data_IF_874086431280
#
_entry.id   IF_874086431280
#
_cell.length_a   1.000
_cell.length_b   1.000
_cell.length_c   1.000
_cell.angle_alpha   90.00
_cell.angle_beta   90.00
_cell.angle_gamma   90.00
#
_symmetry.space_group_name_H-M   'P 1'
#
loop_
_entity.id
_entity.type
_entity.pdbx_description
1 polymer ?
#
# COMPACT_ATOMS: atom_id res chain seq x y z
N UNK A 1 5.72 -17.92 -10.33
CA UNK A 1 6.23 -17.33 -9.54
C UNK A 1 6.67 -16.51 -9.64
N UNK A 2 7.27 -16.01 -10.54
CA UNK A 2 7.57 -14.47 -10.73
C UNK A 2 6.34 -13.25 -10.91
N UNK A 3 5.48 -13.69 -11.59
CA UNK A 3 4.21 -12.74 -11.24
C UNK A 3 3.24 -12.93 -9.66
N UNK A 4 3.99 -13.43 -9.19
CA UNK A 4 3.01 -13.61 -8.03
C UNK A 4 3.45 -12.44 -7.33
N UNK A 5 5.47 -12.90 -6.79
CA UNK A 5 6.27 -12.33 -6.41
C UNK A 5 5.94 -10.54 -6.63
N UNK A 6 5.88 -10.32 -8.05
CA UNK A 6 5.35 -8.94 -8.23
C UNK A 6 4.38 -8.44 -7.81
N UNK A 7 2.89 -9.77 -7.85
CA UNK A 7 1.81 -9.31 -7.75
C UNK A 7 1.98 -8.45 -5.94
N UNK A 8 2.84 -9.24 -5.44
CA UNK A 8 3.01 -8.94 -3.92
C UNK A 8 4.27 -8.34 -3.46
N UNK A 9 4.56 -7.21 -4.48
CA UNK A 9 5.45 -6.24 -4.45
C UNK A 9 4.71 -5.27 -4.82
N UNK A 10 3.31 -5.14 -6.22
CA UNK A 10 2.59 -4.35 -6.14
C UNK A 10 1.55 -3.70 -5.12
N UNK A 11 2.08 -4.84 -3.73
CA UNK A 11 0.43 -4.30 -2.86
C UNK A 11 0.99 -3.13 -2.09
N UNK A 12 2.40 -2.69 -2.30
CA UNK A 12 2.74 -1.92 -1.26
C UNK A 12 2.56 -0.58 -2.35
N UNK A 13 2.04 -0.50 -3.42
CA UNK A 13 2.32 0.62 -4.30
C UNK A 13 1.09 1.02 -3.76
N UNK A 14 1.13 2.78 -3.58
CA UNK A 14 -0.11 3.64 -3.55
C UNK A 14 -1.16 2.90 -2.60
N UNK A 15 -1.01 2.97 -1.28
CA UNK A 15 -2.04 2.20 -0.60
C UNK A 15 -2.66 2.56 -0.10
N UNK A 16 -3.16 4.31 -0.30
CA UNK A 16 -4.36 4.97 -0.49
C UNK A 16 -5.04 4.72 -1.64
N UNK A 17 -5.10 4.65 -2.72
CA UNK A 17 -5.68 3.70 -3.54
C UNK A 17 -6.41 2.42 -3.61
N UNK A 18 -7.63 2.68 -4.65
CA UNK A 18 -8.23 1.05 -4.55
C UNK A 18 -7.77 0.03 -5.34
N UNK A 19 -7.42 -1.10 -5.28
CA UNK A 19 -7.06 -1.90 -6.10
C UNK A 19 -7.61 -2.26 -7.44
N UNK A 20 -8.68 -2.05 -7.51
CA UNK A 20 -9.35 -1.90 -9.06
C UNK A 20 -8.97 -1.06 -10.00
N UNK A 21 -7.85 0.21 -9.76
CA UNK A 21 -7.30 0.85 -10.67
C UNK A 21 -5.79 -0.05 -10.74
N UNK A 22 -5.11 0.08 -12.10
CA UNK A 22 -3.89 -0.25 -12.46
C UNK A 22 -2.73 0.04 -11.05
N UNK A 23 -1.75 -0.97 -10.94
CA UNK A 23 -0.54 -0.62 -10.16
C UNK A 23 0.81 -0.73 -10.59
N UNK A 24 1.59 0.28 -9.96
CA UNK A 24 3.28 0.09 -10.55
C UNK A 24 3.42 0.91 -11.82
N UNK A 25 4.53 1.62 -12.72
CA UNK A 25 4.60 1.79 -13.26
C UNK A 25 4.52 1.17 -15.09
N UNK A 26 3.88 0.01 -14.64
CA UNK A 26 3.80 -0.93 -15.87
C UNK A 26 2.18 -1.04 -16.36
N UNK A 27 1.36 -0.39 -15.54
CA UNK A 27 0.28 -0.86 -15.53
C UNK A 27 -0.40 -2.06 -15.02
N UNK A 28 -0.16 -2.64 -14.22
CA UNK A 28 -0.46 -3.93 -13.73
C UNK A 28 -2.08 -3.84 -12.98
N UNK A 29 -2.62 -5.09 -13.81
CA UNK A 29 -3.94 -5.33 -12.80
C UNK A 29 -4.36 -6.27 -12.19
N UNK A 30 -5.07 -6.16 -10.83
CA UNK A 30 -5.27 -7.41 -10.01
C UNK A 30 -6.74 -7.58 -10.84
N UNK A 31 -6.93 -8.66 -11.33
CA UNK A 31 -8.25 -9.61 -11.43
C UNK A 31 -9.49 -9.24 -10.36
N UNK A 32 -9.69 -8.73 -9.98
CA UNK A 32 -10.80 -8.73 -8.63
C UNK A 32 -12.03 -9.58 -9.11
N UNK A 33 -12.37 -10.18 -8.23
CA UNK A 33 -13.36 -10.73 -8.04
C UNK A 33 -14.97 -9.97 -6.92
N UNK A 34 -15.63 -10.53 -7.11
CA UNK A 34 -16.86 -9.61 -5.79
C UNK A 34 -16.32 -9.63 -4.64
N UNK A 35 -16.20 -10.98 -4.03
CA UNK A 35 -15.55 -11.22 -3.08
C UNK A 35 -13.82 -9.78 -2.29
N UNK A 36 -13.56 -9.57 -3.45
CA UNK A 36 -12.39 -8.34 -3.47
C UNK A 36 -12.57 -6.78 -3.54
N UNK A 37 -14.10 -6.73 -3.21
CA UNK A 37 -14.97 -5.59 -3.59
C UNK A 37 -15.15 -4.60 -1.99
N UNK A 38 -15.13 -3.33 -2.03
CA UNK A 38 -15.52 -2.85 -0.72
C UNK A 38 -16.94 -2.45 -0.84
N UNK A 39 -17.81 -2.32 0.17
CA UNK A 39 -18.90 -1.77 -0.11
C UNK A 39 -19.17 -0.54 -1.02
N UNK A 40 -18.25 0.13 -1.54
CA UNK A 40 -18.33 1.46 -2.02
C UNK A 40 -18.25 1.45 -3.30
N UNK A 41 -17.60 -0.07 -3.85
CA UNK A 41 -17.03 -0.54 -5.26
C UNK A 41 -18.14 -2.04 -5.42
N UNK A 42 -19.04 -2.38 -4.83
CA UNK A 42 -19.67 -3.31 -4.83
C UNK A 42 -20.95 -3.75 -6.07
N UNK A 43 -21.13 -2.29 -6.73
CA UNK A 43 -21.92 -2.10 -7.58
C UNK A 43 -21.18 -1.67 -9.22
N UNK A 44 -20.29 -1.19 -8.99
CA UNK A 44 -19.35 -0.64 -10.09
C UNK A 44 -18.48 -1.32 -10.39
N UNK A 45 -17.86 -2.05 -8.93
CA UNK A 45 -15.84 -2.34 -9.24
C UNK A 45 -15.38 -3.20 -10.04
N UNK A 46 -16.39 -3.98 -10.79
CA UNK A 46 -15.65 -5.17 -11.42
C UNK A 46 -16.55 -4.73 -12.93
N UNK A 47 -16.70 -3.67 -12.66
CA UNK A 47 -17.57 -3.16 -14.70
C UNK A 47 -15.89 -2.32 -14.85
N UNK A 48 -15.42 -1.56 -13.37
CA UNK A 48 -14.14 -0.50 -13.49
C UNK A 48 -13.22 -1.45 -13.82
N UNK A 49 -12.84 -2.60 -12.93
CA UNK A 49 -11.98 -3.37 -12.80
C UNK A 49 -11.58 -4.32 -15.10
N UNK A 50 -13.04 -4.52 -15.25
CA UNK A 50 -12.80 -5.22 -16.66
C UNK A 50 -12.42 -4.10 -17.39
N UNK A 51 -12.80 -2.29 -17.34
CA UNK A 51 -12.44 -1.24 -17.95
C UNK A 51 -10.82 -1.00 -18.16
N UNK A 52 -10.01 -1.34 -17.17
CA UNK A 52 -9.05 -1.22 -16.80
C UNK A 52 -7.98 -2.64 -17.61
N UNK A 53 -8.54 -3.39 -16.97
CA UNK A 53 -8.09 -4.85 -17.81
C UNK A 53 -8.08 -4.93 -19.48
N UNK A 54 -8.47 -4.54 -20.04
CA UNK A 54 -8.32 -4.12 -21.34
C UNK A 54 -7.27 -3.23 -21.96
N UNK A 55 -6.81 -2.71 -21.02
CA UNK A 55 -5.24 -2.03 -21.32
C UNK A 55 -4.38 -2.34 -20.57
N UNK A 56 -4.54 -3.30 -19.65
CA UNK A 56 -3.68 -3.30 -18.93
C UNK A 56 -2.09 -4.04 -19.98
N UNK A 57 -0.87 -4.15 -18.98
CA UNK A 57 0.26 -4.42 -20.00
C UNK A 57 0.38 -5.78 -18.85
N UNK A 58 0.56 -6.01 -17.68
CA UNK A 58 0.36 -7.26 -16.86
C UNK A 58 -1.08 -7.26 -16.24
N UNK A 59 -1.97 -9.18 -16.36
CA UNK A 59 -2.56 -9.04 -15.43
C UNK A 59 -2.47 -10.39 -14.05
N UNK A 60 -2.59 -9.90 -13.14
CA UNK A 60 -2.49 -10.47 -11.84
C UNK A 60 -3.63 -11.43 -11.12
N UNK A 61 -3.63 -12.28 -11.63
CA UNK A 61 -4.59 -13.61 -11.53
C UNK A 61 -4.64 -13.90 -9.82
N UNK A 62 -5.52 -13.43 -9.30
CA UNK A 62 -6.20 -13.64 -8.19
C UNK A 62 -6.96 -15.44 -7.94
N UNK A 63 -6.70 -16.25 -7.06
CA UNK A 63 -7.37 -16.87 -6.67
C UNK A 63 -8.89 -16.84 -5.44
N UNK A 64 -9.33 -17.69 -5.53
CA UNK A 64 -10.61 -17.74 -4.92
C UNK A 64 -9.84 -18.17 -3.56
N UNK A 65 -10.65 -17.30 -2.07
CA UNK A 65 -10.33 -17.60 -1.19
C UNK A 65 -10.33 -18.76 -0.58
N UNK A 66 -9.87 -20.09 -0.13
CA UNK A 66 -9.92 -20.88 0.43
C UNK A 66 -10.75 -20.12 2.27
N UNK A 67 -10.38 -19.66 2.67
CA UNK A 67 -10.93 -19.47 3.67
C UNK A 67 -10.74 -17.37 3.91
N UNK A 68 -11.57 -17.42 4.13
CA UNK A 68 -11.96 -16.22 3.86
C UNK A 68 -11.47 -15.30 5.49
N UNK A 69 -10.65 -14.21 5.63
CA UNK A 69 -10.13 -14.00 6.65
C UNK A 69 -10.92 -13.08 7.62
N UNK A 70 -11.09 -13.34 8.83
CA UNK A 70 -11.66 -12.82 9.56
C UNK A 70 -11.47 -11.20 10.75
N UNK A 71 -11.59 -10.22 10.23
CA UNK A 71 -10.67 -8.86 10.63
C UNK A 71 -11.89 -8.27 11.62
N UNK A 72 -11.93 -8.96 12.93
CA UNK A 72 -13.28 -8.04 13.86
C UNK A 72 -12.41 -7.17 14.46
N UNK A 73 -11.35 -7.11 14.86
CA UNK A 73 -10.89 -6.05 15.57
C UNK A 73 -10.35 -4.90 14.81
N UNK A 74 -9.25 -5.33 13.65
CA UNK A 74 -8.92 -4.48 12.86
C UNK A 74 -9.59 -3.75 11.47
N UNK A 75 -10.98 -4.23 11.23
CA UNK A 75 -12.03 -3.58 10.54
C UNK A 75 -12.33 -2.57 11.32
N UNK A 76 -12.35 -2.13 12.86
CA UNK A 76 -13.06 -1.12 13.49
C UNK A 76 -12.22 0.21 13.50
N UNK A 77 -10.67 -0.03 12.99
CA UNK A 77 -10.12 1.08 12.21
C UNK A 77 -10.47 1.78 11.08
N UNK A 78 -10.56 3.27 11.26
CA UNK A 78 -10.80 3.97 9.82
C UNK A 78 -9.69 3.64 9.14
N UNK A 79 -10.05 3.74 7.41
CA UNK A 79 -9.30 3.36 6.66
C UNK A 79 -8.35 4.88 6.82
N UNK A 80 -8.91 5.97 6.82
CA UNK A 80 -8.25 7.66 6.87
C UNK A 80 -7.53 7.98 8.28
N UNK A 81 -7.73 6.78 9.24
CA UNK A 81 -7.21 7.15 10.43
C UNK A 81 -5.86 6.86 10.53
N UNK A 82 -4.71 7.55 11.50
CA UNK A 82 -3.58 7.17 11.56
C UNK A 82 -3.02 5.81 12.37
N UNK A 83 -2.74 5.07 12.30
CA UNK A 83 -1.99 3.78 13.04
C UNK A 83 -0.64 4.49 13.55
N UNK A 84 -0.49 3.47 14.93
CA UNK A 84 0.67 3.88 16.13
C UNK A 84 0.92 2.65 16.70
N UNK A 85 1.89 1.51 16.39
CA UNK A 85 1.78 1.05 17.16
C UNK A 85 2.44 0.69 19.22
N UNK A 86 2.50 2.24 19.60
CA UNK A 86 2.32 2.65 21.08
C UNK A 86 1.10 2.62 21.85
N UNK A 87 -0.27 2.41 20.43
CA UNK A 87 -1.48 2.53 21.51
C UNK A 87 -1.82 0.45 21.43
N UNK A 88 -2.21 0.24 23.06
CA UNK A 88 -2.02 -1.23 23.22
C UNK A 88 -3.44 -1.44 22.19
N UNK A 89 -4.59 -1.22 21.55
CA UNK A 89 -5.34 -1.11 20.65
C UNK A 89 -5.08 -1.67 19.45
N UNK A 90 -4.48 -0.20 18.79
CA UNK A 90 -3.75 -1.18 17.65
C UNK A 90 -2.69 -1.64 17.90
N UNK A 91 -1.95 -2.46 18.84
CA UNK A 91 -1.42 -3.68 18.70
C UNK A 91 -2.26 -4.68 18.73
N UNK A 92 -3.21 -5.27 19.22
CA UNK A 92 -4.14 -6.34 19.11
C UNK A 92 -4.82 -6.05 18.03
N UNK A 93 -4.81 -5.44 17.05
CA UNK A 93 -5.31 -5.20 15.54
C UNK A 93 -4.58 -5.48 14.45
N UNK A 94 -2.80 -5.57 14.56
CA UNK A 94 -2.02 -6.01 13.75
C UNK A 94 -1.84 -6.91 14.41
N UNK A 95 -1.66 -7.43 15.25
CA UNK A 95 -1.64 -9.19 15.73
C UNK A 95 -2.41 -9.79 15.10
N UNK A 96 -3.83 -9.71 15.15
CA UNK A 96 -4.91 -10.11 14.58
C UNK A 96 -4.61 -10.47 13.29
N UNK A 97 -4.05 -9.28 12.38
CA UNK A 97 -4.18 -9.10 10.86
C UNK A 97 -2.67 -10.45 10.89
N UNK A 98 -1.76 -10.08 11.40
CA UNK A 98 -0.37 -10.53 11.33
C UNK A 98 -0.71 -12.67 11.53
N UNK A 99 -1.97 -12.90 12.20
CA UNK A 99 -1.74 -14.38 12.49
C UNK A 99 -2.98 -14.71 11.24
N UNK A 100 -3.56 -13.63 10.86
CA UNK A 100 -4.20 -14.78 9.83
C UNK A 100 -3.57 -14.25 8.42
N UNK A 101 -2.44 -13.65 8.14
CA UNK A 101 -1.43 -13.35 7.14
C UNK A 101 -0.71 -14.93 7.37
N UNK A 102 -0.34 -14.85 8.73
CA UNK A 102 0.44 -15.86 8.84
C UNK A 102 -0.15 -17.43 9.17
N UNK A 103 -1.39 -16.98 9.07
CA UNK A 103 -2.08 -18.96 9.29
C UNK A 103 -2.33 -19.71 7.83
N UNK A 104 -1.88 -18.72 6.10
CA UNK A 104 -2.04 -19.43 4.98
C UNK A 104 -0.51 -20.59 5.16
N UNK A 105 -0.82 -21.44 4.61
CA UNK A 105 0.73 -22.57 4.57
C UNK A 105 2.03 -21.87 4.00
N UNK A 106 2.92 -22.19 4.16
CA UNK A 106 4.18 -22.03 4.04
C UNK A 106 4.10 -22.52 2.05
N UNK A 107 4.23 -21.80 1.29
CA UNK A 107 4.67 -22.75 0.05
C UNK A 107 3.06 -22.61 -0.67
N UNK A 108 2.23 -21.79 -0.28
CA UNK A 108 0.88 -21.49 -1.19
C UNK A 108 0.41 -19.86 -1.27
N UNK A 109 1.43 -19.47 -2.01
CA UNK A 109 2.02 -18.21 -2.55
C UNK A 109 0.04 -17.24 -3.11
N UNK A 110 -0.10 -18.40 -3.76
CA UNK A 110 -1.26 -17.88 -4.65
C UNK A 110 -2.23 -17.36 -3.32
N UNK A 111 -2.66 -18.81 -2.46
CA UNK A 111 -3.52 -17.93 -1.38
C UNK A 111 -3.09 -17.04 -0.41
N UNK A 112 -1.82 -16.87 -0.27
CA UNK A 112 -1.26 -15.87 0.61
C UNK A 112 -1.49 -14.56 -0.42
N UNK A 113 -1.22 -14.32 -1.42
CA UNK A 113 -1.47 -12.68 -2.23
C UNK A 113 -2.89 -12.98 -2.26
N UNK A 114 -3.73 -13.51 -2.62
CA UNK A 114 -5.22 -13.45 -2.72
C UNK A 114 -5.55 -12.89 -0.74
N UNK A 115 -5.15 -13.25 0.33
CA UNK A 115 -5.39 -13.25 1.64
C UNK A 115 -4.72 -11.45 1.46
N UNK A 116 -3.72 -10.89 1.29
CA UNK A 116 -2.74 -9.72 1.32
C UNK A 116 -4.21 -8.84 0.30
N UNK A 117 -4.61 -9.33 -0.55
CA UNK A 117 -5.48 -8.47 -1.40
C UNK A 117 -6.72 -8.32 -1.00
N UNK A 118 -6.99 -9.38 -0.29
CA UNK A 118 -8.40 -8.50 0.56
C UNK A 118 -8.16 -7.98 2.04
N UNK A 119 -7.30 -7.84 2.70
CA UNK A 119 -7.01 -7.31 3.67
C UNK A 119 -6.69 -5.96 3.32
N UNK A 120 -5.58 -5.98 2.34
CA UNK A 120 -5.40 -3.98 1.64
C UNK A 120 -6.84 -3.65 1.49
N UNK A 121 -7.45 -4.43 0.93
CA UNK A 121 -9.16 -3.65 0.70
C UNK A 121 -10.16 -3.32 1.62
N UNK A 122 -9.93 -4.43 2.72
CA UNK A 122 -10.82 -4.14 3.90
C UNK A 122 -10.12 -3.36 4.85
N UNK A 123 -8.75 -2.85 5.19
CA UNK A 123 -7.96 -2.65 6.13
C UNK A 123 -8.35 -0.93 5.86
N UNK A 124 -7.40 -0.62 7.34
CA UNK A 124 -6.47 1.15 7.25
C UNK A 124 -5.23 0.73 6.54
N UNK A 125 -4.63 1.40 5.58
CA UNK A 125 -3.63 0.97 4.46
C UNK A 125 -2.20 0.75 5.56
N UNK A 126 -2.17 1.62 6.47
CA UNK A 126 -0.97 2.13 7.04
C UNK A 126 -1.01 0.92 7.95
N UNK A 127 -2.11 0.52 9.03
CA UNK A 127 -2.03 -0.77 9.40
C UNK A 127 -1.64 -2.20 8.56
N UNK A 128 -2.26 -2.18 7.49
CA UNK A 128 -1.81 -3.50 6.53
C UNK A 128 -0.39 -3.16 5.90
N UNK A 129 0.50 -2.10 5.65
CA UNK A 129 1.30 -2.03 4.96
C UNK A 129 2.69 -2.76 6.11
N UNK A 130 1.87 -2.37 7.74
CA UNK A 130 3.26 -2.70 8.82
C UNK A 130 3.01 -4.52 9.08
N UNK A 131 1.74 -4.65 9.20
CA UNK A 131 1.51 -6.23 9.36
C UNK A 131 2.08 -7.10 8.07
N UNK A 132 1.87 -6.71 6.98
CA UNK A 132 2.49 -7.21 5.65
C UNK A 132 3.76 -7.23 5.56
N UNK A 133 4.15 -6.15 6.07
CA UNK A 133 5.88 -6.01 5.97
C UNK A 133 6.31 -7.01 6.80
N UNK A 134 5.82 -7.50 8.18
CA UNK A 134 6.29 -8.07 8.92
C UNK A 134 5.85 -10.08 8.58
N UNK A 135 4.77 -10.19 8.20
CA UNK A 135 4.10 -11.33 7.56
C UNK A 135 5.25 -11.82 6.22
N UNK A 136 6.27 -10.64 5.14
CA UNK A 136 6.63 -11.18 4.23
C UNK A 136 8.19 -11.57 5.12
N UNK A 137 8.66 -10.76 5.88
CA UNK A 137 9.90 -10.65 6.58
C UNK A 137 10.12 -12.38 7.38
N UNK A 138 8.66 -12.62 8.25
CA UNK A 138 8.71 -13.64 8.70
C UNK A 138 8.54 -14.89 7.73
N UNK A 139 8.02 -14.97 6.94
CA UNK A 139 7.56 -16.37 6.17
C UNK A 139 8.84 -16.45 5.58
N UNK A 140 8.75 -17.93 5.21
CA UNK A 140 10.45 -18.75 4.37
C UNK A 140 9.71 -18.23 2.77
N UNK A 141 8.66 -18.22 2.59
CA UNK A 141 8.59 -18.23 1.00
C UNK A 141 8.69 -17.31 0.55
N UNK A 142 8.32 -16.10 0.92
CA UNK A 142 8.24 -14.83 0.74
C UNK A 142 10.07 -13.58 1.26
N UNK A 143 11.26 -14.94 1.51
CA UNK A 143 12.42 -13.93 1.98
C UNK A 143 12.86 -12.76 0.67
N UNK A 144 12.79 -13.93 -0.74
CA UNK A 144 12.90 -12.70 -2.16
C UNK A 144 12.56 -11.63 -2.87
N UNK A 145 11.11 -11.05 -1.70
CA UNK A 145 10.64 -10.22 -2.13
C UNK A 145 10.86 -8.96 -1.68
N UNK A 146 11.40 -7.44 -2.64
CA UNK A 146 11.76 -6.40 -1.88
C UNK A 146 10.44 -5.79 -1.23
N UNK A 147 10.71 -5.75 0.05
CA UNK A 147 9.95 -4.46 0.84
C UNK A 147 10.40 -3.11 0.73
N UNK A 148 9.03 -2.93 0.12
CA UNK A 148 9.52 -1.21 -0.30
C UNK A 148 9.79 -0.48 0.67
N UNK A 149 10.20 1.00 0.17
CA UNK A 149 10.97 1.73 1.30
C UNK A 149 9.72 2.80 2.35
N UNK A 150 9.65 2.57 3.24
CA UNK A 150 8.51 3.05 4.04
C UNK A 150 8.07 4.40 3.32
N UNK A 151 9.46 5.17 3.26
CA UNK A 151 9.35 6.39 3.38
C UNK A 151 8.66 6.90 1.12
N UNK A 152 9.42 5.87 0.92
CA UNK A 152 8.43 5.65 -0.63
C UNK A 152 6.92 5.62 -0.57
N UNK A 153 6.20 4.69 0.13
CA UNK A 153 5.51 4.02 0.48
C UNK A 153 4.13 5.40 0.92
N UNK A 154 4.48 6.20 2.29
CA UNK A 154 4.25 6.83 3.08
C UNK A 154 4.90 8.30 3.08
N UNK A 155 5.03 9.01 1.79
CA UNK A 155 5.89 10.16 2.03
C UNK A 155 5.40 11.25 2.89
N UNK A 156 4.15 11.26 3.55
CA UNK A 156 3.39 12.22 3.88
C UNK A 156 3.94 12.14 5.39
N UNK A 157 4.35 11.36 5.84
CA UNK A 157 5.03 11.29 7.48
C UNK A 157 6.68 11.66 7.13
N UNK A 158 7.11 11.82 5.79
CA UNK A 158 8.81 12.14 6.09
C UNK A 158 9.08 14.04 5.65
N UNK A 159 8.28 13.95 4.64
CA UNK A 159 8.50 15.16 3.48
C UNK A 159 7.33 16.10 4.08
N UNK A 160 7.66 17.58 4.21
CA UNK A 160 6.12 18.73 4.40
C UNK A 160 5.32 19.16 3.49
N UNK A 161 3.83 18.90 3.67
CA UNK A 161 2.60 18.95 3.18
C UNK A 161 2.83 20.07 1.76
N UNK A 162 3.57 20.83 2.26
CA UNK A 162 3.61 21.32 0.69
C UNK A 162 4.78 21.08 -0.36
N UNK A 163 5.41 20.36 -0.40
CA UNK A 163 5.94 19.29 -1.08
C UNK A 163 5.14 18.62 -2.06
N UNK A 164 4.03 17.76 -1.60
CA UNK A 164 2.69 17.32 -2.36
C UNK A 164 2.32 17.87 -2.99
N UNK A 165 1.59 19.35 -3.46
CA UNK A 165 0.87 20.17 -4.11
C UNK A 165 2.46 20.91 -4.91
N UNK A 166 3.27 21.00 -5.11
CA UNK A 166 4.47 21.21 -5.96
C UNK A 166 4.52 19.76 -7.06
N UNK A 167 5.05 18.71 -6.40
CA UNK A 167 5.22 17.34 -7.22
C UNK A 167 3.81 17.06 -7.96
N UNK A 168 2.33 17.19 -7.69
CA UNK A 168 1.65 17.39 -8.16
C UNK A 168 1.41 17.53 -9.54
N UNK A 169 1.59 19.54 -9.32
CA UNK A 169 1.62 20.14 -10.45
C UNK A 169 2.95 19.76 -11.54
N UNK A 170 4.24 19.32 -10.87
CA UNK A 170 5.40 18.73 -11.91
C UNK A 170 5.25 17.86 -12.59
N UNK A 171 3.92 16.90 -11.87
CA UNK A 171 3.86 15.57 -12.39
C UNK A 171 2.89 15.69 -13.53
N UNK A 172 1.72 16.53 -13.43
CA UNK A 172 0.81 16.95 -14.22
C UNK A 172 1.86 17.67 -15.42
N UNK A 173 2.59 18.67 -15.59
CA UNK A 173 2.89 19.29 -16.51
C UNK A 173 4.25 18.08 -16.72
N UNK A 174 4.84 17.26 -15.91
CA UNK A 174 5.60 16.07 -16.99
C UNK A 174 4.65 14.95 -17.84
N UNK A 175 3.72 14.53 -17.33
CA UNK A 175 2.65 13.64 -18.33
C UNK A 175 2.35 14.50 -19.77
N UNK A 176 2.38 15.93 -19.88
CA UNK A 176 2.50 16.67 -21.20
C UNK A 176 3.72 16.79 -21.64
N UNK A 177 4.45 16.08 -21.13
CA UNK A 177 6.09 15.92 -22.34
C UNK A 177 6.90 17.31 -21.91
N UNK A 178 6.64 17.82 -20.80
CA UNK A 178 8.23 19.13 -20.31
C UNK A 178 9.04 18.38 -19.46
N UNK A 179 10.31 18.50 -19.73
CA UNK A 179 11.86 17.91 -18.59
C UNK A 179 11.63 19.08 -17.12
N UNK A 180 11.23 18.16 -16.22
CA UNK A 180 11.06 18.98 -14.80
C UNK A 180 12.70 18.73 -14.06
N UNK A 181 12.59 19.45 -13.44
CA UNK A 181 13.89 19.14 -12.44
C UNK A 181 13.46 19.14 -10.99
N UNK A 182 13.57 17.40 -11.03
CA UNK A 182 13.45 17.13 -9.41
C UNK A 182 14.31 17.78 -7.73
N UNK A 183 15.35 18.43 -8.14
CA UNK A 183 15.68 18.81 -7.10
C UNK A 183 15.34 19.91 -6.36
N UNK A 184 14.12 20.59 -6.75
CA UNK A 184 13.85 21.91 -6.06
C UNK A 184 12.75 21.63 -4.86
N UNK A 185 12.33 20.27 -4.40
CA UNK A 185 11.31 20.06 -3.89
C UNK A 185 11.67 19.85 -2.45
N UNK A 186 12.54 20.32 -2.19
CA UNK A 186 13.16 19.89 -0.21
C UNK A 186 13.34 21.27 -0.26
N UNK A 187 12.25 22.05 0.69
CA UNK A 187 12.98 23.54 0.92
C UNK A 187 14.11 23.23 1.89
N UNK A 188 15.28 23.96 1.69
CA UNK A 188 16.39 24.32 2.24
C UNK A 188 16.13 25.59 3.79
N UNK A 189 15.05 25.41 3.85
CA UNK A 189 14.47 26.66 4.99
C UNK A 189 14.79 26.05 6.30
N UNK A 190 16.17 26.01 6.42
CA UNK A 190 16.63 25.98 7.80
C UNK A 190 17.28 27.65 8.46
N UNK A 191 16.37 28.60 7.18
CA UNK A 191 16.95 29.88 7.77
C UNK A 191 16.13 30.43 9.22
N UNK A 192 14.77 29.54 9.03
CA UNK A 192 13.57 30.61 10.24
C UNK A 192 13.79 29.55 11.53
N UNK A 193 15.19 28.44 11.68
CA UNK A 193 15.05 27.54 12.38
C UNK A 193 16.05 28.14 13.63
N UNK A 194 16.61 28.64 13.29
CA UNK A 194 18.14 29.61 13.82
C UNK A 194 18.26 30.11 15.88
N UNK A 195 16.38 30.35 15.64
CA UNK A 195 16.42 31.30 17.00
C UNK A 195 15.68 30.14 18.03
N UNK A 196 15.53 28.67 18.02
CA UNK A 196 15.17 27.97 18.92
C UNK A 196 16.37 27.19 19.05
N UNK A 197 16.73 27.15 20.43
CA UNK A 197 17.78 25.78 20.92
C UNK A 197 17.92 24.65 20.55
N UNK A 198 16.42 24.22 20.48
CA UNK A 198 16.00 22.54 19.80
C UNK A 198 16.67 22.38 18.85
N UNK A 199 16.32 23.17 17.78
CA UNK A 199 16.54 23.16 16.43
C UNK A 199 18.18 23.18 15.88
N UNK A 200 19.00 23.26 16.87
CA UNK A 200 20.20 23.14 16.61
C UNK A 200 20.71 21.63 16.33
N UNK A 201 20.08 20.87 16.59
CA UNK A 201 20.12 19.30 16.47
C UNK A 201 19.97 18.60 15.26
N UNK A 202 18.55 19.66 14.38
CA UNK A 202 18.36 18.61 13.29
C UNK A 202 19.17 18.61 12.19
N UNK A 203 20.07 17.49 11.90
CA UNK A 203 21.23 17.14 11.27
C UNK A 203 21.33 15.60 10.72
#
# INVERSE_FOLDING_TARGET
MAEITKGLALLFDRPNEPLVTPKGDNNAVFQLTDEYLTDDYKSNGIEINNRFTGNATDLIPLENLKRVPKFTKSRQLPKNSDFSLFLPSHQRMADEVIDELMAVPDGDLNQFLSTCTYARVNLNPQLFNYCYSVALMHRRDTRNIPIANFAETFPSKFVDSQVFSQARETAAIAAQGAPVSYFALFPQQLSHFLSVPEHKTGL
#
